data_IF_215452563973
#
_entry.id   IF_215452563973
#
_cell.length_a   1.000
_cell.length_b   1.000
_cell.length_c   1.000
_cell.angle_alpha   90.00
_cell.angle_beta   90.00
_cell.angle_gamma   90.00
#
_symmetry.space_group_name_H-M   'P 1'
#
loop_
_entity.id
_entity.type
_entity.pdbx_description
1 polymer ?
#
# COMPACT_ATOMS: atom_id res chain seq x y z
N UNK A 1 -14.54 4.61 -4.46
CA UNK A 1 -13.70 3.97 -3.40
C UNK A 1 -14.06 2.72 -3.43
N UNK A 2 -13.05 1.86 -3.37
CA UNK A 2 -12.71 0.49 -3.05
C UNK A 2 -11.64 0.61 -1.81
N UNK A 3 -12.09 0.41 -0.29
CA UNK A 3 -11.24 0.39 0.66
C UNK A 3 -11.38 -1.17 1.03
N UNK A 4 -9.76 -1.82 1.12
CA UNK A 4 -9.08 -2.51 1.75
C UNK A 4 -8.58 -3.25 2.48
N UNK A 5 -9.10 -3.38 3.31
CA UNK A 5 -8.05 -3.89 4.24
C UNK A 5 -7.98 -5.16 4.59
N UNK A 6 -6.48 -5.59 5.70
CA UNK A 6 -5.75 -7.07 5.71
C UNK A 6 -5.60 -7.80 4.29
N UNK A 7 -5.60 -6.86 3.50
CA UNK A 7 -5.38 -7.23 1.68
C UNK A 7 -4.13 -8.62 1.56
N UNK A 8 -3.25 -9.03 2.20
CA UNK A 8 -2.83 -10.17 2.68
C UNK A 8 -3.63 -11.19 2.86
N UNK A 9 -5.11 -10.97 3.43
CA UNK A 9 -5.97 -12.17 3.89
C UNK A 9 -7.09 -12.20 2.44
N UNK A 10 -7.53 -11.17 1.82
CA UNK A 10 -8.41 -11.03 0.53
C UNK A 10 -7.20 -11.36 -0.25
N UNK A 11 -6.33 -11.16 -1.22
CA UNK A 11 -5.31 -11.50 -2.35
C UNK A 11 -4.69 -12.25 -1.50
N UNK A 12 -5.02 -14.00 -1.77
CA UNK A 12 -3.88 -14.81 -2.27
C UNK A 12 -3.07 -15.10 -2.60
N UNK A 13 -2.03 -16.34 -2.89
CA UNK A 13 -1.48 -16.68 -4.02
C UNK A 13 -1.99 -17.18 -5.02
N UNK A 14 -3.75 -17.87 -5.03
CA UNK A 14 -3.94 -18.89 -5.81
C UNK A 14 -5.26 -17.92 -5.98
N UNK A 15 -5.62 -17.23 -5.75
CA UNK A 15 -6.94 -16.13 -5.60
C UNK A 15 -7.10 -14.46 -5.07
N UNK A 16 -7.00 -14.09 -6.44
CA UNK A 16 -7.55 -12.27 -5.94
C UNK A 16 -8.71 -11.70 -6.78
N UNK A 17 -9.51 -11.29 -5.66
CA UNK A 17 -11.02 -10.83 -6.28
C UNK A 17 -10.86 -9.69 -6.60
N UNK A 18 -9.96 -8.94 -6.38
CA UNK A 18 -9.63 -7.52 -7.29
C UNK A 18 -9.30 -7.54 -8.03
N UNK A 19 -8.19 -8.40 -8.63
CA UNK A 19 -7.99 -8.54 -10.06
C UNK A 19 -8.61 -7.81 -11.28
N UNK A 20 -9.79 -8.45 -11.18
CA UNK A 20 -10.57 -7.07 -12.47
C UNK A 20 -10.43 -5.89 -12.25
N UNK A 21 -9.97 -5.29 -10.91
CA UNK A 21 -9.64 -3.63 -11.05
C UNK A 21 -8.55 -3.31 -11.56
N UNK A 22 -7.57 -4.20 -12.05
CA UNK A 22 -6.30 -3.78 -12.46
C UNK A 22 -5.92 -2.96 -13.53
N UNK A 23 -7.02 -3.51 -14.80
CA UNK A 23 -6.57 -2.85 -16.03
C UNK A 23 -7.14 -1.30 -15.88
N UNK A 24 -8.13 -0.70 -14.98
CA UNK A 24 -8.92 0.20 -15.11
C UNK A 24 -7.26 1.37 -14.15
N UNK A 25 -6.63 1.06 -13.29
CA UNK A 25 -5.67 1.57 -12.58
C UNK A 25 -4.96 2.27 -12.81
N UNK A 26 -4.44 2.74 -14.30
CA UNK A 26 -3.89 3.64 -14.99
C UNK A 26 -4.73 4.73 -15.41
N UNK A 27 -6.32 4.67 -15.57
CA UNK A 27 -7.12 5.33 -16.19
C UNK A 27 -8.03 5.51 -14.90
N UNK A 28 -7.59 5.39 -13.42
CA UNK A 28 -8.29 5.65 -12.50
C UNK A 28 -8.68 6.96 -12.50
N UNK A 29 -8.36 7.55 -12.55
CA UNK A 29 -8.77 9.58 -12.70
C UNK A 29 -9.97 9.78 -13.60
N UNK A 30 -9.93 8.93 -14.66
CA UNK A 30 -11.27 9.04 -15.44
C UNK A 30 -12.10 8.79 -15.57
N UNK A 31 -12.34 7.55 -14.71
CA UNK A 31 -13.25 6.66 -13.96
C UNK A 31 -13.99 6.96 -13.00
N UNK A 32 -13.05 7.60 -12.49
CA UNK A 32 -13.47 8.02 -10.93
C UNK A 32 -13.25 6.70 -9.91
N UNK A 33 -12.19 6.04 -10.45
CA UNK A 33 -12.16 5.05 -9.25
C UNK A 33 -11.06 5.50 -8.33
N UNK A 34 -10.78 4.99 -6.99
CA UNK A 34 -9.84 5.20 -5.55
C UNK A 34 -9.96 4.02 -5.40
N UNK A 35 -8.92 3.63 -5.07
CA UNK A 35 -8.58 2.32 -4.25
C UNK A 35 -7.85 2.96 -3.31
N UNK A 36 -8.02 2.13 -1.87
CA UNK A 36 -6.88 2.31 -0.95
C UNK A 36 -6.35 0.80 -0.35
N UNK A 37 -5.49 0.29 -0.04
CA UNK A 37 -4.83 -1.21 0.46
C UNK A 37 -4.31 -0.57 1.46
N UNK A 38 -4.52 -1.36 2.45
CA UNK A 38 -3.94 -1.81 3.99
C UNK A 38 -3.42 -3.24 3.56
N UNK A 39 -2.14 -3.52 4.08
CA UNK A 39 -1.45 -4.79 4.04
C UNK A 39 -0.44 -4.83 5.57
N UNK A 40 -0.49 -5.78 5.89
CA UNK A 40 0.93 -6.77 6.83
C UNK A 40 1.92 -6.04 6.29
N UNK A 41 3.43 -5.22 7.10
CA UNK A 41 4.43 -5.90 6.68
C UNK A 41 4.85 -7.19 5.96
N UNK A 42 4.21 -8.13 6.90
CA UNK A 42 4.85 -9.31 6.30
C UNK A 42 4.90 -10.12 4.98
N UNK A 43 6.23 -10.45 4.27
CA UNK A 43 6.32 -10.58 3.03
C UNK A 43 6.11 -9.88 2.04
N UNK A 44 6.10 -8.40 2.33
CA UNK A 44 5.43 -7.40 1.58
C UNK A 44 6.54 -7.25 -0.23
N UNK A 45 7.51 -8.05 0.21
CA UNK A 45 8.63 -7.98 -1.11
C UNK A 45 7.80 -9.31 -2.22
N UNK A 46 7.73 -10.04 -1.69
CA UNK A 46 6.85 -11.08 -2.42
C UNK A 46 5.46 -10.79 -3.17
N UNK A 47 4.81 -9.74 -2.43
CA UNK A 47 3.56 -9.62 -2.70
C UNK A 47 3.39 -8.26 -3.87
N UNK A 48 4.83 -7.03 -3.95
CA UNK A 48 4.66 -6.83 -5.08
C UNK A 48 4.66 -7.29 -6.76
N UNK A 49 4.33 -8.97 -6.51
CA UNK A 49 4.18 -9.09 -8.04
C UNK A 49 2.38 -9.69 -8.14
N UNK A 50 1.68 -8.56 -7.32
CA UNK A 50 0.23 -9.08 -6.74
C UNK A 50 -0.15 -7.96 -7.65
N UNK A 51 -1.07 -8.42 -8.89
CA UNK A 51 -1.58 -7.02 -10.11
C UNK A 51 -2.01 -6.03 -9.30
N UNK A 52 -2.46 -5.71 -8.30
CA UNK A 52 -2.87 -4.45 -8.03
C UNK A 52 -2.01 -3.94 -6.91
N UNK A 53 -1.21 -4.09 -6.29
CA UNK A 53 0.18 -4.11 -5.43
C UNK A 53 1.22 -3.50 -6.51
N UNK A 54 1.14 -3.99 -7.43
CA UNK A 54 2.17 -4.13 -8.52
C UNK A 54 1.83 -2.55 -9.79
N UNK A 55 0.86 -2.42 -10.24
CA UNK A 55 0.06 -1.60 -10.92
C UNK A 55 0.37 -0.25 -9.64
N UNK A 56 -0.15 0.18 -8.94
CA UNK A 56 -0.28 1.15 -7.78
C UNK A 56 1.44 1.26 -7.67
N UNK A 57 2.40 0.23 -7.97
CA UNK A 57 3.70 0.55 -7.85
C UNK A 57 4.12 1.55 -8.69
N UNK A 58 3.62 0.63 -10.05
CA UNK A 58 3.99 1.17 -11.41
C UNK A 58 3.63 3.00 -11.85
N UNK A 59 2.28 3.06 -11.30
CA UNK A 59 1.60 4.01 -11.41
C UNK A 59 2.41 5.41 -10.38
N UNK A 60 3.24 4.75 -9.37
CA UNK A 60 3.79 5.77 -8.48
C UNK A 60 2.75 6.05 -8.06
N UNK A 61 1.73 5.18 -7.13
CA UNK A 61 0.56 5.89 -6.11
C UNK A 61 1.14 6.11 -4.82
N UNK A 62 0.82 7.68 -4.15
CA UNK A 62 1.38 7.70 -2.93
C UNK A 62 0.96 6.45 -1.75
N UNK A 63 1.99 6.16 -0.93
CA UNK A 63 1.93 5.20 -0.16
C UNK A 63 2.42 5.51 1.42
N UNK A 64 2.61 5.09 2.53
CA UNK A 64 3.03 4.87 3.92
C UNK A 64 3.78 3.58 4.10
N UNK A 65 4.86 3.44 4.34
CA UNK A 65 5.80 2.62 5.34
C UNK A 65 5.17 2.48 6.95
N UNK A 66 4.54 2.13 7.63
CA UNK A 66 5.00 1.90 8.86
C UNK A 66 5.77 1.05 9.73
N UNK A 67 5.43 0.50 10.68
CA UNK A 67 5.91 -0.16 11.51
C UNK A 67 6.30 -1.74 10.69
N UNK A 68 7.68 -2.01 10.88
CA UNK A 68 8.24 -3.83 10.29
C UNK A 68 9.54 -3.42 10.44
N UNK A 69 9.84 -4.89 9.83
CA UNK A 69 11.41 -5.26 9.82
C UNK A 69 11.82 -4.46 8.40
N UNK A 70 13.62 -4.10 8.62
CA UNK A 70 13.70 -3.72 7.36
C UNK A 70 14.14 -5.27 6.55
N UNK A 71 14.14 -6.11 6.95
CA UNK A 71 13.94 -7.63 5.86
C UNK A 71 13.68 -7.55 4.74
N UNK A 72 11.76 -6.83 5.14
CA UNK A 72 11.00 -6.65 4.00
C UNK A 72 11.62 -6.05 2.85
N UNK A 73 13.07 -5.50 3.11
CA UNK A 73 13.20 -4.77 1.65
C UNK A 73 12.74 -3.43 1.68
N UNK A 74 12.64 -2.54 0.18
CA UNK A 74 11.78 -1.54 -0.08
C UNK A 74 10.21 -1.96 -0.44
N UNK A 75 9.79 -1.58 0.56
CA UNK A 75 8.02 -1.32 0.34
C UNK A 75 7.41 -0.08 -0.96
N UNK A 76 7.59 1.16 -0.30
CA UNK A 76 6.93 1.80 -1.67
C UNK A 76 8.11 2.87 -1.78
N UNK A 77 8.39 2.79 -3.09
CA UNK A 77 9.62 3.46 -3.51
C UNK A 77 11.07 2.97 -3.29
N UNK A 78 11.74 3.93 -2.48
CA UNK A 78 12.99 2.99 -1.50
C UNK A 78 13.43 3.18 -0.12
N UNK A 79 11.80 2.91 0.32
CA UNK A 79 11.86 2.96 1.78
C UNK A 79 11.59 1.60 2.47
N UNK A 80 12.34 1.26 3.19
CA UNK A 80 12.31 -0.25 4.14
C UNK A 80 11.93 0.21 5.56
N UNK A 81 10.57 -0.95 5.81
CA UNK A 81 10.01 -0.55 7.29
C UNK A 81 11.36 -0.19 8.33
N UNK A 82 10.55 0.22 9.56
CA UNK A 82 11.26 0.44 10.61
C UNK A 82 10.70 0.22 11.90
N UNK A 83 11.55 0.12 13.15
CA UNK A 83 10.33 0.37 14.27
C UNK A 83 10.00 1.80 14.78
N UNK A 84 8.67 1.79 15.11
CA UNK A 84 7.80 2.66 14.81
C UNK A 84 7.30 2.78 16.01
N UNK A 85 6.50 3.84 16.79
CA UNK A 85 5.39 3.72 17.53
C UNK A 85 4.35 3.99 16.62
N UNK A 86 3.19 2.78 17.21
CA UNK A 86 1.73 3.50 16.72
C UNK A 86 0.81 4.48 15.90
N UNK A 87 0.69 4.55 14.84
CA UNK A 87 0.46 5.46 13.67
C UNK A 87 1.47 6.40 13.25
N UNK A 88 2.80 5.63 13.62
CA UNK A 88 3.65 6.50 12.78
C UNK A 88 4.48 5.85 11.60
N UNK A 89 4.62 6.51 10.61
CA UNK A 89 5.50 5.68 9.45
C UNK A 89 5.96 6.88 8.10
N UNK A 90 6.49 6.52 7.25
CA UNK A 90 7.06 7.14 6.11
C UNK A 90 6.07 7.16 5.11
N UNK A 91 5.00 8.51 4.40
CA UNK A 91 4.26 8.47 3.69
C UNK A 91 5.54 9.09 2.24
N UNK A 92 5.39 8.63 1.38
CA UNK A 92 6.23 8.73 -0.21
C UNK A 92 4.67 9.16 -0.97
N UNK A 93 5.10 10.58 -1.31
CA UNK A 93 4.38 10.74 -2.54
C UNK A 93 5.25 11.58 -3.64
N UNK A 94 4.89 11.34 -4.56
CA UNK A 94 5.53 12.03 -6.14
C UNK A 94 6.33 13.90 -6.20
N UNK A 95 4.50 14.09 -5.25
CA UNK A 95 5.29 16.01 -4.60
C UNK A 95 6.13 15.78 -3.89
N UNK A 96 6.37 15.61 -2.77
CA UNK A 96 6.95 15.87 -1.25
C UNK A 96 8.15 14.93 -1.46
N UNK A 97 8.48 13.46 -1.87
CA UNK A 97 9.20 12.91 -1.59
C UNK A 97 8.70 12.04 -0.46
N UNK A 98 9.67 11.31 0.23
CA UNK A 98 9.51 11.44 1.83
C UNK A 98 9.47 11.70 3.09
N UNK A 99 8.14 11.36 3.67
CA UNK A 99 8.21 12.32 5.00
C UNK A 99 7.31 11.54 6.37
N UNK A 100 7.96 11.76 6.93
CA UNK A 100 7.84 11.03 8.69
C UNK A 100 6.42 11.51 8.76
N UNK A 101 6.02 11.10 9.11
CA UNK A 101 4.12 11.36 9.43
C UNK A 101 4.03 10.80 10.35
N UNK A 102 2.52 11.45 11.39
CA UNK A 102 1.84 10.41 12.56
C UNK A 102 0.17 10.77 11.67
N UNK A 103 -0.22 9.36 12.02
CA UNK A 103 -1.94 9.38 11.88
C UNK A 103 -2.27 10.10 12.84
N UNK A 104 -3.47 10.26 12.68
CA UNK A 104 -4.86 11.06 13.84
C UNK A 104 -4.98 9.44 14.03
N UNK A 105 -5.31 9.74 15.25
CA UNK A 105 -6.34 8.48 15.67
C UNK A 105 -7.66 8.56 15.73
N UNK A 106 -8.56 7.81 15.43
CA UNK A 106 -10.28 8.13 15.76
C UNK A 106 -10.41 6.91 16.31
N UNK A 107 -11.34 6.74 17.33
CA UNK A 107 -12.04 5.87 18.19
C UNK A 107 -12.73 4.97 17.06
N UNK A 108 -12.50 3.58 17.34
CA UNK A 108 -13.35 2.92 16.35
C UNK A 108 -14.85 2.26 17.12
N UNK A 109 -15.72 1.91 16.39
CA UNK A 109 -16.56 2.10 16.65
C UNK A 109 -17.20 0.47 16.90
#
# INVERSE_FOLDING_TARGET
FVIVDDYDLVATQTSNPLKPLAEFLAQAKDVGLHIVVVRRSGGASRAMFDPILGKLREIAAPGMVMNGSRDEGNLVANVKPSQMPPGRGNLVTRKHGKQLMQVSWIQPD
#
